data_IF_029224843551
#
_entry.id   IF_029224843551
#
_cell.length_a   1.000
_cell.length_b   1.000
_cell.length_c   1.000
_cell.angle_alpha   90.00
_cell.angle_beta   90.00
_cell.angle_gamma   90.00
#
_symmetry.space_group_name_H-M   'P 1'
#
loop_
_entity.id
_entity.type
_entity.pdbx_description
1 polymer ?
#
# COMPACT_ATOMS: atom_id res chain seq x y z
N UNK A 1 -0.37 22.69 24.02
CA UNK A 1 0.38 23.84 24.47
C UNK A 1 2.10 23.81 23.42
N UNK A 2 1.74 24.68 22.80
CA UNK A 2 2.57 24.92 21.66
C UNK A 2 3.58 26.14 22.16
N UNK A 3 4.44 25.49 22.25
CA UNK A 3 5.78 26.41 23.01
C UNK A 3 5.80 27.79 21.97
N UNK A 4 5.61 28.82 22.77
CA UNK A 4 6.36 30.30 22.41
C UNK A 4 7.16 30.03 22.32
N UNK A 5 7.98 30.11 21.08
CA UNK A 5 9.24 30.48 20.63
C UNK A 5 9.23 32.05 20.52
N UNK A 6 10.29 32.49 21.97
CA UNK A 6 10.87 33.46 22.21
C UNK A 6 11.54 33.70 21.34
N UNK A 7 11.82 34.20 20.08
CA UNK A 7 13.29 34.27 19.26
C UNK A 7 12.71 35.34 18.35
N UNK A 8 12.60 36.71 18.79
CA UNK A 8 12.63 37.80 17.75
C UNK A 8 13.76 38.13 17.41
N UNK A 9 14.89 38.36 18.42
CA UNK A 9 15.94 39.21 18.43
C UNK A 9 17.12 38.79 17.44
N UNK A 10 16.95 37.31 16.93
CA UNK A 10 18.12 36.85 16.13
C UNK A 10 18.53 37.52 14.87
N UNK A 11 17.42 38.28 14.25
CA UNK A 11 17.70 38.83 13.07
C UNK A 11 16.94 40.52 12.39
N UNK A 12 18.26 41.39 12.54
CA UNK A 12 17.80 43.06 12.70
C UNK A 12 16.88 43.58 11.03
N UNK A 13 16.12 42.35 10.40
CA UNK A 13 15.39 42.65 9.03
C UNK A 13 14.31 41.82 8.70
N UNK A 14 13.85 41.03 10.02
CA UNK A 14 12.94 39.84 9.77
C UNK A 14 11.71 40.53 9.56
N UNK A 15 11.35 42.21 10.62
CA UNK A 15 10.25 42.24 10.59
C UNK A 15 10.09 43.19 9.59
N UNK A 16 10.98 43.56 8.67
CA UNK A 16 11.01 44.32 7.82
C UNK A 16 10.78 43.22 6.25
N UNK A 17 11.38 41.94 6.33
CA UNK A 17 10.98 41.20 5.23
C UNK A 17 9.53 40.83 5.65
N UNK A 18 8.82 40.65 6.28
CA UNK A 18 8.21 39.86 7.11
C UNK A 18 6.60 40.85 6.46
N UNK A 19 6.77 42.37 6.71
CA UNK A 19 6.13 43.77 6.24
C UNK A 19 6.26 43.42 4.69
N UNK A 20 7.48 43.25 3.98
CA UNK A 20 7.10 43.18 2.60
C UNK A 20 6.40 41.81 2.05
N UNK A 21 7.03 41.02 2.84
CA UNK A 21 6.12 39.87 2.28
C UNK A 21 4.72 39.41 2.17
N UNK A 22 3.94 39.97 3.71
CA UNK A 22 2.96 39.59 3.72
C UNK A 22 2.58 38.77 3.71
N UNK A 23 2.42 37.90 4.92
CA UNK A 23 2.63 36.25 4.86
C UNK A 23 1.32 35.94 4.88
N UNK A 24 0.25 35.11 4.10
CA UNK A 24 -1.01 34.67 4.36
C UNK A 24 -1.16 34.26 5.63
N UNK A 25 -2.03 34.44 6.74
CA UNK A 25 -2.12 34.34 7.55
C UNK A 25 -3.17 32.43 7.78
N UNK A 26 -2.12 31.76 8.05
CA UNK A 26 -2.59 30.53 7.91
C UNK A 26 -3.41 29.74 9.02
N UNK A 27 -4.31 30.05 9.41
CA UNK A 27 -5.29 29.68 10.82
C UNK A 27 -5.13 27.89 10.48
N UNK A 28 -4.45 27.08 11.63
CA UNK A 28 -4.70 25.92 11.38
C UNK A 28 -5.90 25.34 12.34
N UNK A 29 -6.51 24.67 11.50
CA UNK A 29 -7.84 24.09 11.96
C UNK A 29 -7.28 23.31 13.15
N UNK A 30 -8.51 22.87 13.51
CA UNK A 30 -8.31 21.60 14.80
C UNK A 30 -8.70 20.52 13.54
N UNK A 31 -7.28 19.58 13.68
CA UNK A 31 -7.35 18.28 13.14
C UNK A 31 -8.93 17.38 14.02
N UNK A 32 -9.11 17.60 15.18
CA UNK A 32 -9.85 16.82 15.43
C UNK A 32 -10.78 17.77 16.25
N UNK A 33 -12.04 17.94 16.01
CA UNK A 33 -13.26 18.91 16.44
C UNK A 33 -14.05 17.68 17.76
N UNK A 34 -14.22 19.06 18.37
CA UNK A 34 -15.07 18.84 19.43
C UNK A 34 -14.91 18.11 20.64
N UNK A 35 -13.13 18.83 20.93
CA UNK A 35 -12.64 18.48 22.27
C UNK A 35 -12.78 17.31 22.85
N UNK A 36 -12.65 16.38 22.28
CA UNK A 36 -12.55 14.67 22.47
C UNK A 36 -11.42 14.44 23.60
N UNK A 37 -11.92 13.50 24.54
CA UNK A 37 -10.88 13.12 25.65
C UNK A 37 -10.54 11.52 24.84
N UNK A 38 -9.37 11.24 25.43
CA UNK A 38 -8.62 10.21 25.09
C UNK A 38 -9.66 8.96 25.49
N UNK A 39 -10.72 9.16 26.22
CA UNK A 39 -11.11 7.69 26.52
C UNK A 39 -12.30 7.80 25.48
N UNK A 40 -13.14 8.81 25.09
CA UNK A 40 -13.93 8.97 24.19
C UNK A 40 -13.34 8.11 22.89
N UNK A 41 -12.31 8.55 22.41
CA UNK A 41 -11.45 8.15 21.15
C UNK A 41 -11.69 6.15 21.21
N UNK A 42 -10.93 5.79 22.27
CA UNK A 42 -10.92 4.59 22.94
C UNK A 42 -12.38 3.83 22.64
N UNK A 43 -13.05 4.22 23.15
CA UNK A 43 -14.27 3.54 23.18
C UNK A 43 -15.26 3.55 21.95
N UNK A 44 -14.99 4.90 20.81
CA UNK A 44 -15.68 4.87 20.23
C UNK A 44 -14.68 3.96 19.01
N UNK A 45 -13.22 3.64 18.81
CA UNK A 45 -12.70 2.82 18.38
C UNK A 45 -13.35 1.21 18.63
N UNK A 46 -13.32 0.82 19.59
CA UNK A 46 -13.47 -0.72 20.41
C UNK A 46 -14.52 -0.61 19.99
N UNK A 47 -15.56 0.04 20.28
CA UNK A 47 -17.30 -0.54 19.82
C UNK A 47 -17.30 -0.77 18.33
N UNK A 48 -15.92 -0.27 17.52
CA UNK A 48 -16.67 -1.17 15.83
C UNK A 48 -16.13 -2.64 16.29
N UNK A 49 -15.25 -3.07 16.76
CA UNK A 49 -15.01 -4.37 17.01
C UNK A 49 -15.71 -5.11 17.91
N UNK A 50 -16.28 -4.75 19.47
CA UNK A 50 -16.98 -5.35 20.11
C UNK A 50 -18.60 -5.37 19.96
N UNK A 51 -18.91 -4.42 18.86
CA UNK A 51 -20.78 -4.54 18.31
C UNK A 51 -20.99 -5.43 17.62
N UNK A 52 -22.23 -6.52 17.62
CA UNK A 52 -22.74 -7.29 16.72
C UNK A 52 -22.15 -6.51 15.21
N UNK A 53 -21.94 -7.17 14.61
CA UNK A 53 -21.50 -7.10 12.71
C UNK A 53 -22.87 -6.59 12.75
N UNK A 54 -23.04 -4.84 11.52
CA UNK A 54 -24.30 -4.97 10.71
C UNK A 54 -24.47 -6.15 9.44
N UNK A 55 -26.21 -6.19 9.30
CA UNK A 55 -26.07 -7.21 8.24
C UNK A 55 -25.46 -6.83 6.91
N UNK A 56 -25.41 -5.11 7.08
CA UNK A 56 -24.75 -4.65 5.32
C UNK A 56 -23.19 -5.03 5.15
N UNK A 57 -22.28 -5.15 6.38
CA UNK A 57 -20.93 -6.30 6.06
C UNK A 57 -21.19 -7.07 5.65
N UNK A 58 -21.90 -8.56 6.27
CA UNK A 58 -22.01 -9.16 5.52
C UNK A 58 -22.44 -9.61 4.15
N UNK A 59 -23.25 -8.70 3.41
CA UNK A 59 -23.56 -8.42 2.15
C UNK A 59 -22.78 -8.04 1.42
N UNK A 60 -21.41 -6.58 2.16
CA UNK A 60 -20.24 -6.84 1.59
C UNK A 60 -18.87 -7.73 1.01
N UNK A 61 -18.76 -8.35 2.61
CA UNK A 61 -18.01 -9.86 2.49
C UNK A 61 -18.59 -10.82 1.90
N UNK A 62 -19.73 -11.05 1.96
CA UNK A 62 -20.13 -12.46 0.52
C UNK A 62 -19.85 -12.27 -0.73
N UNK A 63 -19.95 -10.62 -1.39
CA UNK A 63 -19.48 -10.61 -2.59
C UNK A 63 -18.11 -10.49 -3.03
N UNK A 64 -16.93 -9.72 -1.96
CA UNK A 64 -15.76 -10.16 -1.94
C UNK A 64 -15.61 -11.24 -1.91
N UNK A 65 -16.09 -12.04 -0.92
CA UNK A 65 -15.45 -13.71 -0.97
C UNK A 65 -15.85 -14.29 -1.99
N UNK A 66 -17.19 -13.97 -2.74
CA UNK A 66 -17.92 -14.88 -3.84
C UNK A 66 -17.06 -14.10 -5.54
N UNK A 67 -16.11 -13.07 -5.34
CA UNK A 67 -15.39 -12.64 -6.24
C UNK A 67 -13.56 -13.03 -6.14
N UNK A 68 -13.49 -13.13 -4.69
CA UNK A 68 -12.05 -13.77 -4.68
C UNK A 68 -11.94 -15.23 -4.87
N UNK A 69 -13.65 -15.93 -4.67
CA UNK A 69 -13.29 -17.17 -5.00
C UNK A 69 -13.56 -17.79 -6.94
N UNK A 70 -14.23 -16.81 -7.46
CA UNK A 70 -14.36 -16.69 -8.65
C UNK A 70 -12.05 -16.62 -9.10
N UNK A 71 -11.74 -15.35 -8.57
CA UNK A 71 -10.59 -15.12 -9.04
C UNK A 71 -9.41 -16.74 -9.07
N UNK A 72 -9.69 -17.31 -7.80
CA UNK A 72 -8.94 -18.56 -7.91
C UNK A 72 -9.23 -19.68 -8.87
N UNK A 73 -11.10 -19.76 -8.58
CA UNK A 73 -11.04 -20.85 -9.58
C UNK A 73 -10.39 -20.55 -11.35
N UNK A 74 -10.54 -19.28 -11.47
CA UNK A 74 -9.83 -18.69 -12.52
C UNK A 74 -8.33 -19.19 -12.50
N UNK A 75 -7.53 -18.87 -11.52
CA UNK A 75 -6.22 -19.25 -11.46
C UNK A 75 -6.03 -20.69 -11.62
N UNK A 76 -6.77 -21.99 -11.35
CA UNK A 76 -6.62 -23.22 -11.32
C UNK A 76 -6.83 -23.71 -12.80
N UNK A 77 -8.30 -22.72 -13.07
CA UNK A 77 -8.49 -22.87 -14.88
C UNK A 77 -6.67 -22.67 -15.78
N UNK A 78 -6.34 -21.65 -15.14
CA UNK A 78 -4.87 -21.08 -16.12
C UNK A 78 -3.66 -22.13 -16.09
N UNK A 79 -3.80 -22.24 -14.49
CA UNK A 79 -2.60 -23.40 -14.11
C UNK A 79 -3.22 -24.77 -15.12
N UNK A 80 -4.19 -25.43 -15.32
CA UNK A 80 -4.46 -26.52 -15.69
C UNK A 80 -4.25 -26.22 -17.00
N UNK A 81 -4.74 -25.43 -17.76
CA UNK A 81 -4.69 -25.06 -19.11
C UNK A 81 -3.44 -24.41 -19.90
N UNK A 82 -2.48 -23.64 -19.11
CA UNK A 82 -1.70 -23.20 -19.34
C UNK A 82 -2.37 -21.70 -20.11
N UNK A 83 -1.01 -20.41 -19.44
CA UNK A 83 -1.30 -19.06 -19.96
C UNK A 83 -1.85 -18.50 -21.23
N UNK A 84 -2.04 -19.29 -22.26
CA UNK A 84 -2.78 -19.07 -23.88
C UNK A 84 -4.46 -18.36 -23.12
N UNK A 85 -4.77 -18.78 -22.69
CA UNK A 85 -5.73 -18.76 -22.41
C UNK A 85 -6.25 -16.79 -21.64
N UNK A 86 -5.21 -16.63 -21.55
CA UNK A 86 -5.15 -15.20 -21.26
C UNK A 86 -4.84 -14.20 -23.07
N UNK A 87 -4.99 -14.95 -23.91
CA UNK A 87 -5.13 -14.03 -25.29
C UNK A 87 -4.11 -13.50 -25.68
N UNK A 88 -2.88 -13.89 -24.83
CA UNK A 88 -1.74 -13.37 -25.55
C UNK A 88 -0.88 -13.87 -26.77
N UNK A 89 -0.71 -13.17 -27.72
CA UNK A 89 -0.36 -13.28 -29.14
C UNK A 89 0.76 -12.50 -29.29
N UNK A 90 1.71 -13.26 -30.16
CA UNK A 90 3.26 -12.92 -30.52
C UNK A 90 2.80 -11.19 -31.41
N UNK A 91 3.59 -10.34 -31.42
CA UNK A 91 4.64 -9.55 -30.12
C UNK A 91 3.81 -9.20 -28.92
N UNK A 92 2.91 -9.45 -28.56
CA UNK A 92 2.51 -8.77 -27.71
C UNK A 92 2.07 -9.95 -26.52
N UNK A 93 3.61 -10.19 -25.80
CA UNK A 93 3.28 -11.42 -25.16
C UNK A 93 2.84 -10.89 -23.53
N UNK A 94 2.82 -9.93 -23.25
CA UNK A 94 2.70 -9.20 -22.08
C UNK A 94 1.44 -8.21 -21.93
N UNK A 95 0.33 -8.70 -21.28
CA UNK A 95 -1.28 -7.72 -21.49
C UNK A 95 -1.47 -7.45 -19.47
N UNK A 96 -2.96 -7.73 -19.33
CA UNK A 96 -3.72 -7.79 -18.17
C UNK A 96 -3.29 -7.94 -16.90
N UNK A 97 -2.46 -9.59 -17.15
CA UNK A 97 -1.14 -9.43 -15.81
C UNK A 97 -0.20 -8.67 -15.43
N UNK A 98 0.64 -8.05 -15.98
CA UNK A 98 1.35 -7.03 -15.66
C UNK A 98 0.94 -5.77 -15.58
N UNK A 99 0.03 -5.45 -16.53
CA UNK A 99 -1.05 -4.05 -16.07
C UNK A 99 -1.55 -4.06 -14.93
N UNK A 100 -2.12 -5.09 -14.16
CA UNK A 100 -2.66 -5.21 -13.11
C UNK A 100 -1.79 -5.41 -12.11
N UNK A 101 -0.35 -6.18 -12.29
CA UNK A 101 0.91 -6.21 -11.42
C UNK A 101 1.11 -4.73 -10.98
N UNK A 102 1.24 -3.73 -11.91
CA UNK A 102 1.95 -2.39 -11.87
C UNK A 102 0.86 -1.48 -11.44
N UNK A 103 -0.67 -1.86 -11.75
CA UNK A 103 -1.76 -0.90 -10.85
C UNK A 103 -2.04 -1.40 -9.31
N UNK A 104 -1.45 -2.60 -9.04
CA UNK A 104 -1.97 -2.76 -7.32
C UNK A 104 -0.51 -2.44 -6.83
N UNK A 105 0.51 -2.52 -7.18
CA UNK A 105 1.87 -2.06 -6.32
C UNK A 105 1.61 -0.69 -6.45
N UNK A 106 1.24 0.10 -7.30
CA UNK A 106 1.05 1.74 -7.88
C UNK A 106 -0.16 1.99 -6.32
N UNK A 107 -1.45 1.17 -6.06
CA UNK A 107 -2.19 1.65 -5.14
C UNK A 107 -1.54 0.82 -3.44
N UNK A 108 -0.36 0.42 -3.67
CA UNK A 108 0.54 -0.16 -2.32
C UNK A 108 0.98 0.96 -2.21
N UNK A 109 1.63 1.77 -2.83
CA UNK A 109 2.41 3.44 -3.00
C UNK A 109 1.53 4.30 -2.24
N UNK A 110 0.90 4.12 -2.35
CA UNK A 110 -0.15 5.63 -1.64
C UNK A 110 -0.32 5.31 0.16
N UNK A 111 -0.25 4.17 0.06
CA UNK A 111 -0.40 3.78 1.51
C UNK A 111 0.87 4.11 2.28
N UNK A 112 1.99 3.66 1.16
CA UNK A 112 3.35 3.69 2.43
C UNK A 112 3.85 5.54 2.34
N UNK A 113 3.50 6.19 1.70
CA UNK A 113 3.23 7.35 1.45
C UNK A 113 2.82 8.03 2.69
N UNK A 114 0.80 7.82 2.82
CA UNK A 114 1.00 8.10 4.14
C UNK A 114 1.25 7.84 5.19
N UNK A 115 1.66 6.34 5.79
CA UNK A 115 2.14 5.87 6.78
C UNK A 115 4.01 6.63 6.87
N UNK A 116 4.60 6.57 6.08
CA UNK A 116 6.25 6.75 6.16
C UNK A 116 6.21 8.13 6.08
N UNK A 117 6.57 8.54 4.57
CA UNK A 117 6.54 10.05 4.49
C UNK A 117 5.91 11.52 5.25
N UNK A 118 4.83 10.96 5.09
CA UNK A 118 3.76 11.85 6.11
C UNK A 118 4.25 11.86 7.46
N UNK A 119 4.99 10.75 8.19
CA UNK A 119 5.58 10.38 9.46
C UNK A 119 6.78 11.39 9.27
N UNK A 120 7.60 11.39 8.21
CA UNK A 120 9.01 11.95 8.61
C UNK A 120 8.37 13.74 8.09
N UNK A 121 7.55 13.94 7.50
CA UNK A 121 7.29 14.80 7.44
C UNK A 121 6.06 16.01 8.49
N UNK A 122 6.47 15.17 9.59
CA UNK A 122 5.41 15.24 10.82
C UNK A 122 4.34 15.79 10.87
N UNK A 123 3.35 15.49 9.63
CA UNK A 123 2.43 15.83 8.99
C UNK A 123 1.14 15.17 10.55
N UNK A 124 0.35 16.00 11.48
CA UNK A 124 -0.27 15.44 12.06
C UNK A 124 -1.83 14.76 11.81
N UNK A 125 -1.42 15.28 10.71
CA UNK A 125 -3.13 14.74 9.91
C UNK A 125 -2.99 12.92 9.57
N UNK A 126 -2.17 12.24 9.15
CA UNK A 126 -1.88 10.90 8.87
C UNK A 126 -2.40 10.11 9.94
N UNK A 127 -2.71 10.59 11.21
CA UNK A 127 -3.06 9.96 12.47
C UNK A 127 -4.75 8.95 12.85
N UNK A 128 -4.96 9.91 11.46
CA UNK A 128 -6.59 9.57 11.40
C UNK A 128 -6.42 8.62 10.42
N UNK A 129 -5.51 8.20 9.43
CA UNK A 129 -5.74 7.42 8.23
C UNK A 129 -4.60 6.42 8.22
N UNK A 130 -3.74 6.62 8.97
CA UNK A 130 -2.17 5.78 8.89
C UNK A 130 -2.50 4.06 8.82
N UNK A 131 -3.83 3.78 10.04
CA UNK A 131 -4.08 2.55 10.27
C UNK A 131 -4.52 1.98 8.87
N UNK A 132 -5.77 2.39 8.70
CA UNK A 132 -6.31 2.14 7.13
C UNK A 132 -5.43 1.90 5.76
N UNK A 133 -4.78 3.45 5.39
CA UNK A 133 -3.60 3.40 4.52
C UNK A 133 -2.59 1.95 4.29
N UNK A 134 -2.36 1.33 5.76
CA UNK A 134 -0.76 0.49 6.16
C UNK A 134 -1.83 -0.71 5.46
N UNK A 135 -3.05 -0.83 6.02
CA UNK A 135 -3.99 -2.39 5.78
C UNK A 135 -4.41 -2.06 4.35
N UNK A 136 -5.01 -0.93 3.53
CA UNK A 136 -4.63 -1.89 2.37
C UNK A 136 -3.74 -1.65 1.07
N UNK A 137 -2.33 -1.36 1.91
CA UNK A 137 -1.08 -1.76 1.43
C UNK A 137 -0.91 -3.11 1.84
N UNK A 138 -1.01 -3.64 2.50
CA UNK A 138 -0.93 -5.23 2.67
C UNK A 138 -1.70 -5.85 1.53
N UNK A 139 -3.02 -5.48 1.51
CA UNK A 139 -4.21 -6.27 0.72
C UNK A 139 -3.90 -6.16 -0.84
N UNK A 140 -3.40 -5.04 -1.31
CA UNK A 140 -3.06 -4.69 -2.77
C UNK A 140 -1.52 -5.04 -2.91
N UNK A 141 -0.67 -5.43 -1.77
CA UNK A 141 0.92 -5.85 -2.39
C UNK A 141 0.54 -7.83 -2.42
N UNK A 142 -0.53 -8.33 -1.46
CA UNK A 142 -0.83 -9.45 -1.86
C UNK A 142 -1.56 -9.78 -3.05
N UNK A 143 -2.21 -8.72 -3.29
CA UNK A 143 -2.93 -8.99 -4.70
C UNK A 143 -2.04 -8.94 -5.94
N UNK A 144 -1.24 -7.74 -6.11
CA UNK A 144 -0.23 -7.65 -6.71
C UNK A 144 0.74 -9.05 -6.90
N UNK A 145 1.07 -9.52 -5.78
CA UNK A 145 2.12 -10.74 -5.59
C UNK A 145 1.67 -11.94 -6.50
N UNK A 146 0.22 -12.23 -6.69
CA UNK A 146 -0.28 -12.91 -7.55
C UNK A 146 0.39 -13.02 -9.09
N UNK A 147 0.50 -11.76 -9.44
CA UNK A 147 0.83 -11.67 -11.02
C UNK A 147 1.91 -12.05 -11.74
N UNK A 148 3.01 -12.19 -10.84
CA UNK A 148 4.31 -12.25 -11.18
C UNK A 148 4.52 -13.73 -10.75
N UNK A 149 3.86 -14.32 -10.17
CA UNK A 149 3.81 -16.06 -9.79
C UNK A 149 2.68 -16.74 -10.95
N UNK A 150 1.70 -16.29 -11.20
CA UNK A 150 1.06 -17.00 -12.12
C UNK A 150 1.14 -16.29 -13.88
N UNK A 151 1.66 -15.38 -13.98
CA UNK A 151 1.76 -15.01 -15.06
C UNK A 151 2.94 -15.78 -16.42
N UNK A 152 3.85 -16.62 -15.28
CA UNK A 152 5.25 -17.55 -15.97
C UNK A 152 3.69 -18.54 -16.10
N UNK A 153 4.49 -19.39 -17.24
CA UNK A 153 3.69 -20.74 -18.20
C UNK A 153 4.20 -21.95 -16.89
N UNK A 154 5.26 -21.73 -16.04
CA UNK A 154 5.46 -22.97 -15.47
C UNK A 154 5.26 -22.33 -13.24
N UNK A 155 4.54 -21.98 -13.27
CA UNK A 155 4.43 -21.96 -11.68
C UNK A 155 5.17 -22.67 -10.65
N UNK A 156 5.40 -23.89 -10.83
CA UNK A 156 5.89 -24.97 -9.90
C UNK A 156 7.31 -24.53 -9.89
N UNK A 157 8.03 -24.01 -11.07
CA UNK A 157 9.77 -23.77 -11.02
C UNK A 157 9.72 -21.76 -10.31
N UNK A 158 8.31 -21.55 -9.50
CA UNK A 158 8.63 -20.32 -8.99
C UNK A 158 9.69 -20.34 -7.91
N UNK A 159 10.38 -21.12 -7.14
CA UNK A 159 11.45 -21.18 -6.28
C UNK A 159 12.73 -20.81 -7.00
N UNK A 160 12.89 -20.96 -7.77
CA UNK A 160 14.15 -20.76 -8.48
C UNK A 160 14.61 -19.22 -8.62
N UNK A 161 13.42 -18.53 -8.73
CA UNK A 161 13.84 -16.78 -8.29
C UNK A 161 14.11 -17.16 -6.74
N UNK A 162 13.91 -17.90 -5.81
CA UNK A 162 14.89 -17.00 -4.68
C UNK A 162 16.15 -17.53 -4.93
N UNK A 163 17.34 -17.04 -4.22
CA UNK A 163 18.90 -17.46 -3.88
C UNK A 163 19.02 -18.58 -3.28
N UNK A 164 18.67 -20.01 -3.25
CA UNK A 164 18.83 -20.87 -2.95
C UNK A 164 19.62 -22.08 -3.08
N UNK A 165 20.39 -22.22 -2.34
CA UNK A 165 21.69 -23.37 -2.32
C UNK A 165 20.70 -24.43 -3.32
N UNK A 166 21.50 -25.01 -4.61
CA UNK A 166 20.73 -26.35 -5.07
C UNK A 166 21.54 -27.17 -5.71
N UNK A 167 20.97 -28.41 -5.78
CA UNK A 167 22.56 -29.69 -6.39
C UNK A 167 23.16 -29.48 -7.61
N UNK A 168 22.72 -28.49 -8.60
CA UNK A 168 22.92 -27.86 -9.55
C UNK A 168 24.07 -26.46 -9.57
N UNK A 169 24.40 -25.91 -8.16
CA UNK A 169 24.96 -24.51 -8.16
C UNK A 169 24.34 -23.54 -9.10
N UNK A 170 23.31 -23.57 -9.25
CA UNK A 170 23.06 -22.64 -10.50
C UNK A 170 21.82 -21.35 -9.65
N UNK A 171 22.55 -19.87 -9.82
CA UNK A 171 22.09 -18.77 -9.37
C UNK A 171 21.02 -18.32 -9.93
N UNK A 172 20.07 -17.61 -9.69
CA UNK A 172 19.51 -16.84 -10.22
C UNK A 172 19.97 -15.60 -10.76
N UNK A 173 19.58 -14.82 -12.25
CA UNK A 173 20.03 -13.85 -12.86
C UNK A 173 19.68 -12.21 -12.60
N UNK A 174 20.80 -11.93 -11.95
CA UNK A 174 20.62 -10.61 -10.44
C UNK A 174 20.82 -9.20 -11.63
N UNK A 175 20.71 -9.60 -12.74
CA UNK A 175 21.06 -8.56 -13.81
C UNK A 175 19.42 -8.14 -14.17
N UNK A 176 18.75 -9.05 -14.08
CA UNK A 176 17.38 -8.69 -14.66
C UNK A 176 16.46 -7.95 -13.73
N UNK A 177 15.52 -7.04 -14.56
CA UNK A 177 14.62 -6.24 -13.74
C UNK A 177 13.77 -6.80 -13.25
N UNK A 178 12.98 -8.38 -13.65
CA UNK A 178 12.35 -9.06 -13.29
C UNK A 178 13.00 -9.71 -12.16
N UNK A 179 14.02 -10.07 -11.93
CA UNK A 179 14.10 -10.73 -10.49
C UNK A 179 14.69 -9.61 -9.32
N UNK A 180 14.54 -8.68 -9.81
CA UNK A 180 14.59 -7.11 -8.71
C UNK A 180 13.33 -7.39 -8.66
N UNK A 181 12.45 -7.12 -9.12
CA UNK A 181 10.99 -7.18 -8.94
C UNK A 181 10.36 -8.45 -7.65
N UNK A 182 11.18 -9.41 -7.76
CA UNK A 182 11.40 -10.75 -7.02
C UNK A 182 11.33 -10.18 -5.01
N UNK A 183 12.52 -9.33 -5.32
CA UNK A 183 13.39 -9.20 -3.74
C UNK A 183 12.22 -7.42 -3.39
N UNK A 184 11.77 -7.07 -4.44
CA UNK A 184 11.51 -5.47 -4.36
C UNK A 184 10.07 -5.83 -3.50
N UNK A 185 8.96 -7.05 -4.21
CA UNK A 185 7.89 -7.09 -3.38
C UNK A 185 7.99 -8.03 -2.53
N UNK A 186 8.68 -8.94 -2.29
CA UNK A 186 9.05 -10.12 -1.13
C UNK A 186 8.94 -9.12 -0.16
N UNK A 187 10.15 -8.10 -0.13
CA UNK A 187 11.00 -6.64 0.96
C UNK A 187 9.75 -6.11 0.97
N UNK A 188 8.89 -5.66 0.34
CA UNK A 188 8.06 -5.07 0.69
C UNK A 188 6.52 -5.08 1.33
N UNK A 189 6.46 -6.85 1.10
CA UNK A 189 5.15 -7.33 1.44
C UNK A 189 5.34 -7.63 2.79
N UNK A 190 6.80 -8.00 3.75
CA UNK A 190 7.29 -8.19 4.77
C UNK A 190 7.59 -6.97 5.40
#
# INVERSE_FOLDING_TARGET
MASQTTDASIYPGKQTLLDKVAPAHLEEQALVKNNRDFNWVTDKICKIVETNTPNWWWVCFIVALATASFTLMGLIWLVSTGVGVWGLANPINWGWAIVNFVFWIGIGHAGTLISAILCLLKQGWRTSINRAAEAMTIFAVVCAGIFPLFHVGRVWFAWWLFPLPNANLIWPQFRSPLEWDVFAVSTYGT
#
